data_IF_646037879796
#
_entry.id   IF_646037879796
#
_cell.length_a   1.000
_cell.length_b   1.000
_cell.length_c   1.000
_cell.angle_alpha   90.00
_cell.angle_beta   90.00
_cell.angle_gamma   90.00
#
_symmetry.space_group_name_H-M   'P 1'
#
loop_
_entity.id
_entity.type
_entity.pdbx_description
1 polymer ?
#
# COMPACT_ATOMS: atom_id res chain seq x y z
N UNK A 1 11.48 -9.57 4.60
CA UNK A 1 12.36 -9.57 3.26
C UNK A 1 13.47 -9.65 2.99
N UNK A 2 14.01 -10.34 2.00
CA UNK A 2 14.46 -11.29 1.32
C UNK A 2 16.36 -10.33 0.76
N UNK A 3 15.63 -8.85 0.98
CA UNK A 3 16.37 -8.29 0.11
C UNK A 3 16.73 -8.56 -1.73
N UNK A 4 15.68 -9.40 -1.71
CA UNK A 4 15.30 -9.14 -3.38
C UNK A 4 15.02 -8.50 -4.08
N UNK A 5 14.37 -8.06 -3.67
CA UNK A 5 13.12 -7.07 -4.54
C UNK A 5 13.38 -5.29 -3.97
N UNK A 6 12.77 -4.45 -5.00
CA UNK A 6 12.22 -3.39 -4.08
C UNK A 6 10.49 -3.59 -3.79
N UNK A 7 10.23 -2.92 -3.23
CA UNK A 7 8.55 -2.34 -3.37
C UNK A 7 8.44 -1.10 -3.73
N UNK A 8 7.98 -0.98 -5.16
CA UNK A 8 7.62 0.72 -5.16
C UNK A 8 6.00 1.01 -5.72
N UNK A 9 5.62 2.13 -5.07
CA UNK A 9 4.66 2.95 -5.80
C UNK A 9 5.00 3.39 -7.24
N UNK A 10 4.73 3.02 -8.25
CA UNK A 10 4.54 3.48 -9.69
C UNK A 10 3.72 3.50 -10.62
N UNK A 11 3.59 4.76 -11.16
CA UNK A 11 2.61 5.20 -12.31
C UNK A 11 3.16 5.37 -13.72
N UNK A 12 2.33 4.96 -14.72
CA UNK A 12 2.95 4.46 -16.07
C UNK A 12 4.09 3.54 -16.08
N UNK A 13 3.86 3.01 -15.52
CA UNK A 13 4.53 1.60 -15.62
C UNK A 13 4.00 0.32 -16.64
N UNK A 14 4.94 -0.11 -16.93
CA UNK A 14 4.66 -1.77 -17.83
C UNK A 14 3.11 -1.13 -18.61
N UNK A 15 2.88 -0.02 -19.02
CA UNK A 15 1.45 0.58 -19.95
C UNK A 15 0.22 0.89 -19.10
N UNK A 16 0.45 0.37 -17.46
CA UNK A 16 -0.54 1.10 -16.73
C UNK A 16 -0.39 2.23 -16.47
N UNK A 17 -1.60 3.24 -16.40
CA UNK A 17 -1.30 4.88 -16.43
C UNK A 17 -1.98 5.05 -14.85
N UNK A 18 -2.65 4.19 -13.91
CA UNK A 18 -2.39 4.43 -12.58
C UNK A 18 -1.21 3.95 -11.83
N UNK A 19 -1.41 4.86 -10.14
CA UNK A 19 -0.64 4.14 -9.01
C UNK A 19 -0.89 3.05 -9.26
N UNK A 20 -0.15 1.97 -9.43
CA UNK A 20 0.22 0.37 -9.04
C UNK A 20 1.32 0.31 -7.96
N UNK A 21 0.92 -1.35 -7.22
CA UNK A 21 2.31 -1.52 -6.31
C UNK A 21 2.86 -2.34 -7.30
N UNK A 22 4.35 -2.53 -7.17
CA UNK A 22 5.15 -2.99 -7.84
C UNK A 22 6.12 -3.70 -7.19
N UNK A 23 6.45 -5.12 -7.45
CA UNK A 23 6.98 -5.68 -6.73
C UNK A 23 8.41 -6.23 -7.83
N UNK A 24 9.69 -5.02 -7.88
CA UNK A 24 10.66 -4.97 -8.70
C UNK A 24 11.85 -5.96 -8.34
N UNK A 25 12.05 -6.90 -9.00
CA UNK A 25 13.59 -7.87 -8.13
C UNK A 25 14.93 -6.58 -8.37
N UNK A 26 15.37 -7.39 -8.27
CA UNK A 26 16.61 -6.30 -7.85
C UNK A 26 17.97 -6.52 -9.16
N UNK A 27 17.41 -8.00 -9.85
CA UNK A 27 18.13 -8.18 -10.89
C UNK A 27 17.38 -8.28 -12.13
N UNK A 28 18.14 -8.04 -13.33
CA UNK A 28 16.81 -7.81 -14.83
C UNK A 28 16.26 -6.98 -15.06
N UNK A 29 15.62 -6.46 -16.36
CA UNK A 29 14.95 -5.24 -16.37
C UNK A 29 13.98 -5.30 -15.76
N UNK A 30 13.42 -4.38 -15.06
CA UNK A 30 12.66 -3.75 -14.72
C UNK A 30 10.88 -3.79 -15.17
N UNK A 31 10.92 -3.40 -16.22
CA UNK A 31 9.74 -3.29 -17.52
C UNK A 31 9.72 -5.06 -18.27
N UNK A 32 10.32 -5.91 -17.74
CA UNK A 32 9.87 -6.95 -17.95
C UNK A 32 9.59 -7.93 -16.73
N UNK A 33 10.34 -8.30 -15.83
CA UNK A 33 10.32 -8.58 -14.87
C UNK A 33 9.47 -8.40 -13.76
N UNK A 34 9.63 -6.93 -13.25
CA UNK A 34 8.86 -6.50 -12.17
C UNK A 34 6.51 -7.02 -12.32
N UNK A 35 6.60 -7.45 -11.04
CA UNK A 35 4.81 -8.07 -11.32
C UNK A 35 4.57 -7.30 -9.96
N UNK A 36 2.84 -6.72 -10.16
CA UNK A 36 2.13 -6.23 -9.30
C UNK A 36 2.20 -7.13 -7.72
N UNK A 37 2.45 -6.19 -7.08
CA UNK A 37 2.01 -7.03 -5.57
C UNK A 37 1.08 -7.07 -5.03
N UNK A 38 0.01 -6.19 -5.39
CA UNK A 38 -1.61 -6.25 -5.19
C UNK A 38 -2.12 -5.96 -6.78
N UNK A 39 -2.73 -7.40 -6.77
CA UNK A 39 -3.42 -6.80 -8.17
C UNK A 39 -4.65 -7.53 -8.17
N UNK A 40 -5.95 -6.51 -7.88
CA UNK A 40 -6.96 -6.56 -7.52
C UNK A 40 -7.57 -5.55 -8.10
N UNK A 41 -8.86 -6.16 -8.68
CA UNK A 41 -9.03 -4.89 -10.31
C UNK A 41 -10.26 -4.32 -9.36
N UNK A 42 -10.36 -4.24 -7.82
CA UNK A 42 -11.14 -3.16 -7.27
C UNK A 42 -9.98 -2.08 -6.52
N UNK A 43 -9.32 -2.19 -6.91
CA UNK A 43 -8.08 -1.48 -6.34
C UNK A 43 -7.35 -0.52 -7.28
N UNK A 44 -7.40 0.84 -6.98
CA UNK A 44 -6.86 1.43 -8.29
C UNK A 44 -5.76 2.63 -7.50
N UNK A 45 -5.05 3.14 -7.94
CA UNK A 45 -4.40 4.39 -7.77
C UNK A 45 -3.59 4.37 -5.97
N UNK A 46 -3.11 2.67 -5.89
CA UNK A 46 -2.31 2.55 -4.86
C UNK A 46 -1.20 3.56 -3.92
N UNK A 47 -1.46 4.53 -3.49
CA UNK A 47 -0.50 5.82 -3.66
C UNK A 47 -0.45 5.93 -1.50
N UNK A 48 0.69 6.04 -1.23
CA UNK A 48 1.57 6.05 0.22
C UNK A 48 1.25 4.55 0.73
N UNK A 49 1.64 3.50 0.51
CA UNK A 49 2.03 2.17 0.70
C UNK A 49 2.25 2.35 2.39
N UNK A 50 1.90 1.70 3.53
CA UNK A 50 2.74 1.51 4.75
C UNK A 50 2.51 0.52 5.53
N UNK A 51 3.83 -0.75 5.54
CA UNK A 51 3.31 -1.59 6.47
C UNK A 51 2.68 -1.39 7.80
N UNK A 52 2.28 -2.36 8.17
CA UNK A 52 2.36 -2.18 10.12
C UNK A 52 3.77 -2.83 10.87
N UNK A 53 4.36 -2.58 12.20
CA UNK A 53 5.37 -2.90 12.59
C UNK A 53 5.15 -4.31 12.45
N UNK A 54 4.42 -5.18 12.37
CA UNK A 54 4.74 -6.76 11.97
C UNK A 54 4.47 -7.18 10.77
N UNK A 55 4.18 -6.27 9.68
CA UNK A 55 3.96 -6.52 8.54
C UNK A 55 2.99 -7.10 7.84
N UNK A 56 2.19 -7.73 8.79
CA UNK A 56 0.74 -8.61 8.64
C UNK A 56 -0.45 -7.64 7.85
N UNK A 57 -0.19 -5.97 8.08
CA UNK A 57 -1.23 -5.80 7.10
C UNK A 57 -0.58 -4.44 6.01
N UNK A 58 -1.13 -4.09 5.24
CA UNK A 58 -0.56 -2.93 4.32
C UNK A 58 -1.81 -2.08 4.45
N UNK A 59 -1.90 -0.75 4.94
CA UNK A 59 -2.39 0.58 4.55
C UNK A 59 -1.74 1.21 3.67
N UNK A 60 -2.93 1.55 2.59
CA UNK A 60 -2.67 2.64 1.62
C UNK A 60 -3.64 3.32 1.03
N UNK A 61 -3.92 4.19 0.38
CA UNK A 61 -5.30 4.89 0.00
C UNK A 61 -5.30 3.97 -1.44
N UNK A 62 -6.66 3.98 -1.81
CA UNK A 62 -7.02 3.63 -3.36
C UNK A 62 -8.06 4.92 -3.51
N UNK A 63 -7.33 5.22 -4.40
CA UNK A 63 -7.73 7.00 -5.03
C UNK A 63 -8.15 8.15 -3.89
N UNK A 64 -8.84 8.12 -3.37
CA UNK A 64 -9.33 8.27 -2.18
C UNK A 64 -9.73 7.74 -0.80
N UNK A 65 -9.92 6.88 -1.19
CA UNK A 65 -10.37 6.12 0.18
C UNK A 65 -8.93 5.25 1.15
N UNK A 66 -9.08 5.36 2.62
CA UNK A 66 -8.48 4.48 3.20
C UNK A 66 -8.93 2.82 3.51
N UNK A 67 -7.55 2.67 2.61
CA UNK A 67 -8.01 0.99 2.36
C UNK A 67 -6.48 0.38 3.38
N UNK A 68 -7.43 -0.96 4.04
CA UNK A 68 -6.42 -1.99 5.04
C UNK A 68 -6.57 -2.91 4.04
N UNK A 69 -4.83 -3.76 3.69
CA UNK A 69 -4.92 -4.88 3.36
C UNK A 69 -4.45 -5.32 4.07
N UNK A 70 -5.21 -7.32 4.67
CA UNK A 70 -4.22 -7.96 5.40
C UNK A 70 -3.46 -8.87 4.24
N UNK A 71 -2.24 -9.09 4.30
CA UNK A 71 -0.95 -9.35 3.27
C UNK A 71 -0.67 -10.78 3.62
N UNK A 72 -0.95 -11.54 4.38
CA UNK A 72 -1.70 -13.17 4.66
C UNK A 72 -2.92 -13.39 3.78
N UNK A 73 -3.94 -13.07 4.18
CA UNK A 73 -5.22 -13.23 3.83
C UNK A 73 -5.53 -12.90 2.37
N UNK A 74 -4.57 -12.02 2.06
CA UNK A 74 -4.58 -11.33 0.50
C UNK A 74 -6.40 -10.76 0.45
N UNK A 75 -6.50 -9.97 1.14
CA UNK A 75 -8.01 -9.51 1.38
C UNK A 75 -8.11 -8.28 2.21
N UNK A 76 -8.97 -7.21 1.72
CA UNK A 76 -9.39 -5.91 1.56
C UNK A 76 -10.04 -5.28 2.57
N UNK A 77 -10.39 -4.50 3.14
CA UNK A 77 -11.39 -3.51 3.49
C UNK A 77 -11.24 -2.46 3.47
N UNK A 78 -12.44 -1.46 3.18
CA UNK A 78 -12.09 0.16 3.39
C UNK A 78 -12.48 0.60 4.77
N UNK A 79 -11.65 1.56 5.43
CA UNK A 79 -11.52 1.62 6.82
C UNK A 79 -12.48 2.64 7.41
N UNK A 80 -12.83 3.88 6.31
CA UNK A 80 -14.07 4.42 6.54
C UNK A 80 -14.36 5.46 5.25
N UNK A 81 -15.18 4.88 4.05
CA UNK A 81 -15.32 5.04 2.85
C UNK A 81 -16.52 6.11 3.10
N UNK A 82 -17.06 6.93 4.04
CA UNK A 82 -17.67 8.03 4.07
C UNK A 82 -16.56 9.21 4.05
N UNK A 83 -15.43 9.32 4.41
CA UNK A 83 -14.22 10.22 5.01
C UNK A 83 -13.47 9.53 3.50
N UNK A 84 -13.32 10.24 2.61
CA UNK A 84 -12.85 10.23 1.15
C UNK A 84 -11.32 11.51 1.89
N UNK A 85 -10.52 11.39 1.32
CA UNK A 85 -8.88 11.89 1.79
C UNK A 85 -7.98 11.94 1.27
N UNK A 86 -6.90 12.68 1.03
CA UNK A 86 -5.72 13.08 0.29
C UNK A 86 -4.38 12.55 1.22
N UNK A 87 -4.29 12.24 2.08
CA UNK A 87 -3.73 12.79 3.42
C UNK A 87 -2.47 10.72 3.28
N UNK A 88 -1.47 11.20 3.39
CA UNK A 88 -0.76 9.65 3.54
C UNK A 88 -1.21 8.76 4.80
N UNK A 89 -1.60 7.63 4.83
CA UNK A 89 -1.88 6.47 6.14
C UNK A 89 -0.48 6.74 6.58
N UNK A 90 -1.04 6.70 8.01
CA UNK A 90 -0.24 7.00 9.32
C UNK A 90 -0.63 5.55 10.30
N UNK A 91 0.36 4.69 10.70
CA UNK A 91 -0.22 3.53 11.83
C UNK A 91 0.73 4.69 12.57
N UNK A 92 -0.10 4.29 14.09
CA UNK A 92 0.03 4.98 15.53
C UNK A 92 0.65 4.10 16.21
N UNK A 93 1.35 4.85 17.30
CA UNK A 93 2.82 3.50 17.48
C UNK A 93 1.56 3.41 18.90
N UNK A 94 2.34 2.05 19.37
CA UNK A 94 1.71 0.68 19.77
C UNK A 94 0.69 1.06 21.22
N UNK A 95 1.29 2.77 21.34
CA UNK A 95 1.07 3.04 23.05
C UNK A 95 0.52 4.10 22.67
N UNK A 96 -0.08 4.87 21.58
CA UNK A 96 -0.94 5.65 21.22
C UNK A 96 -2.61 4.93 21.94
N UNK A 97 -3.21 6.08 23.03
CA UNK A 97 -4.38 6.01 23.11
C UNK A 97 -5.19 6.56 22.56
N UNK A 98 -5.06 8.13 22.37
CA UNK A 98 -5.98 8.51 21.11
C UNK A 98 -5.13 9.94 21.33
N UNK A 99 -5.85 10.84 20.49
CA UNK A 99 -5.41 12.35 20.35
C UNK A 99 -5.12 13.40 21.54
N UNK A 100 -6.11 13.27 22.10
CA UNK A 100 -6.07 14.01 23.72
C UNK A 100 -5.09 13.57 24.78
N UNK A 101 -4.14 12.46 24.46
CA UNK A 101 -3.25 11.59 25.82
C UNK A 101 -2.11 12.29 24.86
N UNK A 102 -1.78 12.55 23.64
CA UNK A 102 -0.69 13.65 23.02
C UNK A 102 -0.86 15.49 23.72
N UNK A 103 0.52 15.00 24.61
CA UNK A 103 0.78 16.39 25.45
C UNK A 103 2.03 17.28 25.30
#
# INVERSE_FOLDING_TARGET
>A
PDSSAMLIAARDFQGIAENRLWQVPLIGNADEVATQYIADPFLDHLDYPRFSADGRYLAFRSAYELVLYDVEAATWRALDAAMMGNTPVIWSPPTFENESACR
#
